data_IF_767508150897
#
_entry.id   IF_767508150897
#
_cell.length_a   1.000
_cell.length_b   1.000
_cell.length_c   1.000
_cell.angle_alpha   90.00
_cell.angle_beta   90.00
_cell.angle_gamma   90.00
#
_symmetry.space_group_name_H-M   'P 1'
#
loop_
_entity.id
_entity.type
_entity.pdbx_description
1 polymer ?
#
# COMPACT_ATOMS: atom_id res chain seq x y z
N UNK A 1 9.65 9.99 -5.67
CA UNK A 1 8.97 10.47 -5.34
C UNK A 1 7.75 9.02 -4.77
N UNK A 2 7.09 9.21 -3.63
CA UNK A 2 6.38 8.00 -2.97
C UNK A 2 4.69 7.93 -3.21
N UNK A 3 4.11 6.63 -3.73
CA UNK A 3 3.11 6.68 -3.92
C UNK A 3 2.35 5.77 -2.48
N UNK A 4 1.03 6.02 -2.49
CA UNK A 4 0.38 5.11 -1.52
C UNK A 4 -0.64 4.22 -2.32
N UNK A 5 -0.83 3.03 -2.06
CA UNK A 5 -1.94 2.31 -2.67
C UNK A 5 -2.70 1.65 -1.23
N UNK A 6 -4.00 1.86 -1.62
CA UNK A 6 -4.54 0.77 -0.34
C UNK A 6 -4.89 -0.44 -0.98
N UNK A 7 -4.56 -1.52 0.32
CA UNK A 7 -4.64 -2.72 -0.11
C UNK A 7 -4.91 -3.72 1.46
N UNK A 8 -5.97 -4.83 0.80
CA UNK A 8 -5.93 -5.93 1.29
C UNK A 8 -5.03 -6.66 2.42
N UNK A 9 -4.12 -6.70 2.31
CA UNK A 9 -2.64 -7.29 2.34
C UNK A 9 -1.48 -6.25 2.55
N UNK A 10 -0.04 -7.14 2.94
CA UNK A 10 0.98 -6.39 3.38
C UNK A 10 2.04 -6.50 2.29
N UNK A 11 1.50 -7.67 1.21
CA UNK A 11 2.84 -7.91 -0.02
C UNK A 11 1.83 -7.14 -1.25
N UNK A 12 3.05 -6.88 -2.40
CA UNK A 12 2.83 -6.36 -3.42
C UNK A 12 1.67 -6.89 -4.38
N UNK A 13 1.28 -8.62 -4.36
CA UNK A 13 0.49 -9.19 -5.02
C UNK A 13 -1.05 -9.34 -4.19
N UNK A 14 -1.12 -8.15 -3.19
CA UNK A 14 -2.27 -8.31 -2.28
C UNK A 14 -3.29 -7.76 -3.18
N UNK A 15 -4.72 -7.37 -3.14
CA UNK A 15 -5.57 -6.76 -3.66
C UNK A 15 -5.54 -5.43 -3.43
N UNK A 16 -6.11 -4.36 -4.81
CA UNK A 16 -6.30 -3.06 -4.13
C UNK A 16 -7.41 -2.56 -3.44
N UNK A 17 -7.42 -2.48 -2.14
CA UNK A 17 -8.88 -2.36 -1.66
C UNK A 17 -9.23 -0.74 -1.80
N UNK A 18 -10.57 -1.04 -2.44
CA UNK A 18 -11.35 -0.01 -2.75
C UNK A 18 -12.03 1.44 -1.76
N UNK A 19 -11.97 0.54 -0.42
CA UNK A 19 -12.15 1.28 0.89
C UNK A 19 -11.10 2.33 1.45
N UNK A 20 -10.51 3.41 0.64
CA UNK A 20 -9.03 4.03 0.47
C UNK A 20 -8.70 3.87 2.20
N UNK A 21 -10.22 4.68 2.86
CA UNK A 21 -10.11 5.71 4.42
C UNK A 21 -10.36 4.50 5.18
N UNK A 22 -11.09 2.99 4.88
CA UNK A 22 -10.40 1.84 6.07
C UNK A 22 -9.84 0.68 5.27
N UNK A 23 -9.13 0.83 4.24
CA UNK A 23 -8.41 -0.52 3.96
C UNK A 23 -7.26 -0.84 5.59
N UNK A 24 -7.62 -2.32 5.30
CA UNK A 24 -6.06 -2.56 6.68
C UNK A 24 -4.81 -2.16 5.99
N UNK A 25 -4.25 -1.81 4.98
CA UNK A 25 -3.13 -1.58 5.24
C UNK A 25 -2.53 -0.59 3.63
N UNK A 26 -1.74 0.25 3.83
CA UNK A 26 -1.08 1.01 2.56
C UNK A 26 0.03 0.71 2.43
N UNK A 27 0.58 0.17 1.05
CA UNK A 27 1.22 0.18 0.77
C UNK A 27 1.97 1.36 -0.16
N UNK A 28 3.56 1.39 0.39
CA UNK A 28 4.04 2.84 -0.26
C UNK A 28 5.00 2.51 -1.13
N UNK A 29 5.20 2.68 -2.26
CA UNK A 29 6.28 2.45 -2.98
C UNK A 29 7.17 3.91 -3.64
N UNK A 30 8.11 3.88 -3.92
CA UNK A 30 9.26 4.69 -4.12
C UNK A 30 9.38 4.74 -5.43
N UNK A 31 9.09 6.05 -6.18
CA UNK A 31 9.07 5.80 -7.81
C UNK A 31 10.52 5.46 -8.25
N UNK A 32 11.60 6.27 -7.67
CA UNK A 32 12.81 6.49 -8.00
C UNK A 32 13.73 5.06 -7.60
N UNK A 33 13.13 4.50 -6.85
CA UNK A 33 13.81 3.04 -6.54
C UNK A 33 12.64 1.65 -6.78
N UNK A 34 13.66 0.64 -6.98
CA UNK A 34 12.22 -0.44 -6.89
C UNK A 34 11.61 -0.33 -4.87
N UNK A 35 12.07 0.29 -4.14
CA UNK A 35 11.99 -0.24 -2.46
C UNK A 35 10.43 0.09 -2.15
N UNK A 36 9.61 -1.00 -1.77
CA UNK A 36 8.12 -0.34 -1.08
C UNK A 36 8.00 -1.19 0.44
N UNK A 37 6.90 -0.87 0.96
CA UNK A 37 6.91 -1.03 2.92
C UNK A 37 5.07 -0.99 2.92
N UNK A 38 4.74 -2.06 3.54
CA UNK A 38 3.54 -1.74 3.90
C UNK A 38 3.68 -0.92 5.59
N UNK A 39 2.47 -0.31 5.52
CA UNK A 39 1.91 -0.08 6.82
C UNK A 39 0.40 -0.14 7.05
N UNK A 40 0.38 -0.63 8.52
CA UNK A 40 -1.11 -0.64 8.80
C UNK A 40 -2.08 0.43 8.93
N UNK A 41 -3.09 0.90 8.93
CA UNK A 41 -3.81 1.17 9.09
C UNK A 41 -5.45 1.04 9.92
N UNK A 42 -5.20 1.67 11.11
CA UNK A 42 -6.00 1.30 12.19
C UNK A 42 -6.05 2.53 13.11
#
# INVERSE_FOLDING_TARGET
>A
MKIAIPAMGKTLDSEVDSRFGRCEYFIIVDTNSTEHYAISNS
#
